data_IF_500258200582
#
_entry.id   IF_500258200582
#
_cell.length_a   1.000
_cell.length_b   1.000
_cell.length_c   1.000
_cell.angle_alpha   90.00
_cell.angle_beta   90.00
_cell.angle_gamma   90.00
#
_symmetry.space_group_name_H-M   'P 1'
#
loop_
_entity.id
_entity.type
_entity.pdbx_description
1 polymer ?
#
# COMPACT_ATOMS: atom_id res chain seq x y z
N UNK A 1 6.03 11.66 -14.28
CA UNK A 1 5.77 11.05 -13.23
C UNK A 1 5.31 12.14 -11.77
N UNK A 2 4.44 12.31 -10.87
CA UNK A 2 3.81 13.43 -10.40
C UNK A 2 3.84 12.36 -8.91
N UNK A 3 4.14 13.47 -7.99
CA UNK A 3 3.96 13.00 -6.68
C UNK A 3 3.17 13.88 -6.16
N UNK A 4 1.95 13.49 -5.94
CA UNK A 4 0.98 14.47 -4.41
C UNK A 4 1.98 14.58 -3.21
N UNK A 5 1.61 15.37 -2.69
CA UNK A 5 2.36 16.20 -1.12
C UNK A 5 0.62 15.82 -0.64
N UNK A 6 0.86 14.25 0.38
CA UNK A 6 -0.40 14.32 0.97
C UNK A 6 -0.72 15.35 2.06
N UNK A 7 -1.78 15.40 2.22
CA UNK A 7 -2.26 16.47 3.72
C UNK A 7 -1.96 15.64 4.67
N UNK A 8 -1.56 15.86 6.06
CA UNK A 8 -1.19 15.04 7.26
C UNK A 8 -0.40 14.13 7.05
N UNK A 9 0.26 13.52 5.92
CA UNK A 9 0.79 12.56 5.69
C UNK A 9 1.72 11.97 5.06
N UNK A 10 2.66 13.35 5.01
CA UNK A 10 4.04 13.33 3.85
C UNK A 10 5.03 13.62 4.95
N UNK A 11 6.41 13.73 4.40
CA UNK A 11 7.74 13.80 4.90
C UNK A 11 7.88 15.77 6.06
N UNK A 12 6.99 16.63 5.50
CA UNK A 12 7.27 17.82 6.18
C UNK A 12 5.94 17.19 6.99
N UNK A 13 4.91 17.27 6.94
CA UNK A 13 3.79 16.97 7.92
C UNK A 13 3.33 15.32 8.05
N UNK A 14 4.27 14.73 9.19
CA UNK A 14 3.06 13.56 9.15
C UNK A 14 2.23 13.77 10.51
N UNK A 15 1.44 14.91 10.55
CA UNK A 15 0.42 14.98 11.87
C UNK A 15 -1.21 14.10 11.58
N UNK A 16 -1.33 13.38 10.89
CA UNK A 16 -2.34 12.55 10.48
C UNK A 16 -2.28 11.77 9.94
N UNK A 17 -1.06 10.44 9.89
CA UNK A 17 -1.47 8.92 9.20
C UNK A 17 -2.45 8.53 9.82
N UNK A 18 -2.96 7.60 8.60
CA UNK A 18 -3.89 6.63 8.84
C UNK A 18 -5.30 7.19 8.09
N UNK A 19 -5.98 6.16 8.68
CA UNK A 19 -7.53 6.35 7.82
C UNK A 19 -7.96 8.03 7.21
N UNK A 20 -7.97 8.97 8.15
CA UNK A 20 -8.58 10.17 7.56
C UNK A 20 -7.97 10.69 6.36
N UNK A 21 -6.17 10.62 6.49
CA UNK A 21 -5.44 10.84 5.44
C UNK A 21 -5.58 10.10 4.44
N UNK A 22 -5.39 8.94 4.68
CA UNK A 22 -5.65 7.77 3.61
C UNK A 22 -7.53 7.98 2.39
N UNK A 23 -8.40 8.82 3.27
CA UNK A 23 -9.82 8.79 2.69
C UNK A 23 -8.85 9.91 1.46
N UNK A 24 -8.51 11.11 2.15
CA UNK A 24 -8.01 12.04 1.41
C UNK A 24 -7.14 11.94 0.16
N UNK A 25 -6.61 10.31 -0.31
CA UNK A 25 -5.05 10.68 -0.58
C UNK A 25 -5.49 10.11 -1.97
N UNK A 26 -6.40 9.41 -2.51
CA UNK A 26 -6.92 9.18 -3.82
C UNK A 26 -7.57 10.48 -4.50
N UNK A 27 -8.23 11.35 -3.58
CA UNK A 27 -8.44 12.46 -4.42
C UNK A 27 -7.46 13.06 -4.68
N UNK A 28 -6.65 13.17 -3.46
CA UNK A 28 -5.59 14.29 -3.72
C UNK A 28 -4.64 14.01 -5.19
N UNK A 29 -4.58 12.78 -5.82
CA UNK A 29 -4.19 11.78 -6.87
C UNK A 29 -4.98 12.50 -8.34
N UNK A 30 -6.34 12.29 -8.02
CA UNK A 30 -7.38 13.07 -8.88
C UNK A 30 -6.82 14.65 -9.32
N UNK A 31 -6.51 15.31 -8.31
CA UNK A 31 -6.29 16.59 -8.11
C UNK A 31 -5.19 16.56 -8.81
N UNK A 32 -4.24 16.05 -8.48
CA UNK A 32 -2.22 15.99 -8.99
C UNK A 32 -2.84 16.02 -10.66
N UNK A 33 -4.07 14.79 -11.39
CA UNK A 33 -3.78 14.93 -12.19
C UNK A 33 -4.68 16.17 -13.11
N UNK A 34 -5.54 17.00 -12.17
CA UNK A 34 -6.32 17.90 -12.85
C UNK A 34 -5.37 18.74 -13.05
N UNK A 35 -4.11 19.31 -12.11
CA UNK A 35 -3.25 20.25 -11.95
C UNK A 35 -2.28 20.21 -12.91
N UNK A 36 -1.81 19.00 -13.13
CA UNK A 36 -1.07 18.92 -14.76
C UNK A 36 -1.93 18.86 -15.42
N UNK A 37 -3.00 18.54 -16.15
CA UNK A 37 -3.98 18.68 -17.25
C UNK A 37 -3.84 20.51 -17.61
N UNK A 38 -4.21 21.04 -16.38
CA UNK A 38 -4.19 22.57 -16.65
C UNK A 38 -2.84 23.32 -16.64
N UNK A 39 -1.89 22.47 -16.36
CA UNK A 39 -0.70 23.29 -16.89
C UNK A 39 -0.19 23.38 -18.57
N UNK A 40 0.28 24.38 -18.71
CA UNK A 40 -0.13 24.50 -20.26
C UNK A 40 1.94 24.37 -20.69
N UNK A 41 2.69 23.86 -19.72
CA UNK A 41 3.87 23.44 -20.32
C UNK A 41 3.50 21.78 -20.16
N UNK A 42 2.96 21.06 -19.61
CA UNK A 42 3.08 19.49 -19.14
C UNK A 42 1.82 18.92 -20.18
N UNK A 43 0.97 19.53 -19.90
CA UNK A 43 -0.41 19.11 -20.79
C UNK A 43 0.10 18.92 -22.46
N UNK A 44 0.17 19.35 -23.24
CA UNK A 44 0.77 18.89 -24.19
C UNK A 44 1.83 17.87 -24.65
N UNK A 45 2.21 17.65 -23.72
CA UNK A 45 3.00 16.32 -24.08
C UNK A 45 2.81 15.05 -22.91
N UNK A 46 1.36 14.51 -22.55
CA UNK A 46 1.02 14.10 -21.74
C UNK A 46 -0.27 13.39 -21.96
N UNK A 47 -0.49 12.20 -21.86
CA UNK A 47 -2.19 11.54 -22.07
C UNK A 47 -2.91 11.30 -20.94
N UNK A 48 -3.86 11.99 -20.80
CA UNK A 48 -4.43 11.96 -19.42
C UNK A 48 -6.09 11.36 -19.63
N UNK A 49 -6.16 10.04 -20.72
CA UNK A 49 -6.79 9.24 -20.92
C UNK A 49 -6.01 7.84 -20.87
N UNK A 50 -5.21 7.67 -20.30
CA UNK A 50 -4.11 6.99 -20.24
C UNK A 50 -3.04 6.77 -18.93
N UNK A 51 -3.82 6.92 -17.45
CA UNK A 51 -2.85 7.62 -16.67
C UNK A 51 -2.99 5.80 -16.17
N UNK A 52 -1.17 5.92 -15.27
CA UNK A 52 -0.87 4.83 -14.35
C UNK A 52 -0.79 5.28 -13.44
N UNK A 53 -1.09 4.41 -11.91
CA UNK A 53 -0.62 4.80 -10.60
C UNK A 53 -0.32 3.60 -10.04
N UNK A 54 1.28 3.91 -9.40
CA UNK A 54 2.00 2.85 -8.67
C UNK A 54 2.30 3.68 -7.06
N UNK A 55 2.15 2.81 -6.14
CA UNK A 55 2.17 3.18 -5.24
C UNK A 55 2.83 1.82 -3.95
N UNK A 56 3.18 2.23 -2.87
CA UNK A 56 3.84 1.09 -1.75
C UNK A 56 3.55 1.87 -0.61
N UNK A 57 3.19 0.39 0.20
CA UNK A 57 2.56 0.60 1.44
C UNK A 57 1.30 1.13 1.77
N UNK A 58 1.69 2.60 2.63
CA UNK A 58 0.63 3.41 2.30
C UNK A 58 -0.04 3.72 0.92
N UNK A 59 0.83 4.06 -0.02
CA UNK A 59 0.69 4.75 -1.64
C UNK A 59 -0.06 3.07 -2.13
N UNK A 60 0.33 1.73 -1.70
CA UNK A 60 -0.65 0.55 -2.17
C UNK A 60 -1.87 0.89 -1.39
N UNK A 61 -2.02 1.11 0.05
CA UNK A 61 -3.68 1.14 -0.24
C UNK A 61 -4.38 2.31 -0.95
N UNK A 62 -3.50 3.66 -1.27
CA UNK A 62 -3.93 4.77 -2.43
C UNK A 62 -4.40 4.08 -3.73
N UNK A 63 -3.36 3.18 -4.12
CA UNK A 63 -3.33 2.15 -5.34
C UNK A 63 -4.77 1.21 -5.56
N UNK A 64 -4.67 0.55 -4.62
CA UNK A 64 -6.18 -0.47 -4.01
C UNK A 64 -7.25 0.47 -4.55
N UNK A 65 -7.17 1.46 -2.99
CA UNK A 65 -8.67 1.93 -3.70
C UNK A 65 -8.76 2.94 -5.04
N UNK A 66 -8.01 3.06 -5.46
CA UNK A 66 -8.31 3.58 -6.71
C UNK A 66 -8.45 2.34 -8.00
N UNK A 67 -8.35 1.42 -7.60
CA UNK A 67 -8.57 0.00 -8.57
C UNK A 67 -9.94 0.17 -7.99
N UNK A 68 -10.70 0.66 -7.39
CA UNK A 68 -12.35 0.38 -6.99
C UNK A 68 -12.53 -0.53 -5.29
N UNK A 69 -10.95 -0.47 -4.55
CA UNK A 69 -11.21 -1.27 -3.70
C UNK A 69 -11.75 -0.41 -2.15
N UNK A 70 -12.90 -1.18 -1.95
CA UNK A 70 -13.82 -0.55 -0.69
C UNK A 70 -13.01 -1.28 0.35
N UNK A 71 -12.46 -0.44 1.20
CA UNK A 71 -12.03 -0.14 2.84
C UNK A 71 -12.94 0.70 4.04
N UNK A 72 -13.20 0.50 5.13
CA UNK A 72 -12.98 1.37 6.39
C UNK A 72 -12.53 1.19 7.24
N UNK A 73 -12.32 2.16 8.24
CA UNK A 73 -11.53 2.11 9.71
C UNK A 73 -12.34 0.53 10.20
N UNK A 74 -13.43 0.93 10.67
CA UNK A 74 -13.85 -0.69 11.37
C UNK A 74 -13.62 -2.02 11.14
N UNK A 75 -13.18 -2.25 9.54
CA UNK A 75 -12.57 -3.50 9.18
C UNK A 75 -10.78 -3.59 9.61
N UNK A 76 -10.36 -2.38 9.84
CA UNK A 76 -9.15 -2.12 10.16
C UNK A 76 -9.23 -2.52 11.84
N UNK A 77 -10.39 -2.43 12.46
CA UNK A 77 -10.59 -2.71 14.11
C UNK A 77 -10.74 -4.18 14.15
N UNK A 78 -11.37 -4.54 12.86
CA UNK A 78 -11.87 -6.04 13.30
C UNK A 78 -10.83 -6.99 13.20
N UNK A 79 -10.40 -6.27 12.36
CA UNK A 79 -8.71 -7.11 11.75
C UNK A 79 -8.31 -7.20 13.20
N UNK A 80 -7.61 -6.09 13.13
CA UNK A 80 -7.04 -5.98 14.76
C UNK A 80 -7.43 -6.52 16.08
N UNK A 81 -8.44 -6.49 16.03
CA UNK A 81 -9.17 -7.71 17.42
C UNK A 81 -9.80 -8.76 16.97
N UNK A 82 -9.10 -9.45 15.84
CA UNK A 82 -9.56 -10.91 15.34
C UNK A 82 -7.51 -11.25 15.71
N UNK A 83 -6.92 -10.25 14.86
CA UNK A 83 -5.30 -11.01 14.41
C UNK A 83 -4.22 -10.24 14.86
N UNK A 84 -4.83 -9.99 16.44
CA UNK A 84 -2.92 -8.50 16.99
C UNK A 84 -2.06 -9.38 17.16
N UNK A 85 -1.90 -10.56 17.47
CA UNK A 85 -0.88 -11.79 18.22
C UNK A 85 0.28 -12.19 16.45
N UNK A 86 -1.15 -12.19 15.43
CA UNK A 86 -0.12 -12.44 14.60
C UNK A 86 0.17 -11.23 13.08
N UNK A 87 -0.38 -9.81 13.48
CA UNK A 87 -0.39 -8.83 12.72
C UNK A 87 -0.22 -7.49 13.45
N UNK A 88 0.42 -8.17 14.57
CA UNK A 88 0.80 -6.81 15.15
C UNK A 88 1.85 -5.46 14.93
N UNK A 89 2.23 -6.10 14.32
CA UNK A 89 3.36 -4.44 12.68
C UNK A 89 2.00 -3.91 12.87
N UNK A 90 1.23 -4.24 11.99
CA UNK A 90 0.11 -3.89 11.05
C UNK A 90 -1.06 -2.82 12.42
N UNK A 91 -0.65 -3.55 13.40
CA UNK A 91 -2.16 -2.90 14.30
C UNK A 91 -1.61 -1.72 15.12
N UNK A 92 0.04 -1.81 15.34
CA UNK A 92 0.43 -0.79 16.55
C UNK A 92 1.39 0.45 15.55
N UNK A 93 1.43 -0.18 14.34
CA UNK A 93 2.28 0.40 13.47
C UNK A 93 4.33 0.33 13.99
N UNK A 94 4.98 1.22 13.78
CA UNK A 94 6.42 1.44 14.51
C UNK A 94 6.45 1.91 15.69
N UNK A 95 5.80 2.10 16.31
CA UNK A 95 5.67 2.29 18.21
C UNK A 95 5.97 1.45 18.78
N UNK A 96 6.37 0.10 18.96
CA UNK A 96 6.49 -0.90 19.59
C UNK A 96 6.66 -1.86 19.07
N UNK A 97 7.37 -3.02 19.28
CA UNK A 97 7.23 -4.65 19.00
C UNK A 97 7.02 -6.01 19.88
N UNK A 98 6.22 -6.92 19.37
CA UNK A 98 6.17 -7.81 20.57
C UNK A 98 7.80 -8.61 20.58
N UNK A 99 7.88 -8.93 21.93
CA UNK A 99 9.14 -9.91 22.02
C UNK A 99 9.21 -11.10 22.75
N UNK A 100 7.93 -11.46 22.34
CA UNK A 100 7.93 -13.25 22.89
C UNK A 100 7.88 -13.53 24.19
N UNK A 101 7.50 -12.40 25.48
CA UNK A 101 7.67 -12.11 26.40
C UNK A 101 6.20 -11.92 26.97
N UNK A 102 5.95 -12.01 28.48
CA UNK A 102 4.54 -11.45 29.36
C UNK A 102 4.22 -10.23 29.36
N UNK A 103 5.20 -9.37 28.59
CA UNK A 103 4.71 -7.99 28.27
C UNK A 103 3.88 -7.76 27.03
N UNK A 104 3.91 -8.84 26.42
CA UNK A 104 3.08 -8.88 25.02
C UNK A 104 1.29 -8.72 24.93
N UNK A 105 1.07 -9.41 26.02
CA UNK A 105 -0.49 -9.69 26.65
C UNK A 105 -1.05 -8.37 26.90
N UNK A 106 -0.16 -7.62 27.72
CA UNK A 106 -0.67 -6.29 28.54
C UNK A 106 -0.20 -5.09 27.09
N UNK A 107 0.56 -5.39 25.94
CA UNK A 107 1.06 -4.49 25.08
C UNK A 107 -0.36 -4.49 24.23
N UNK A 108 -0.67 -6.33 23.78
CA UNK A 108 -1.92 -6.67 23.10
C UNK A 108 -3.12 -5.99 23.53
N UNK A 109 -3.84 -6.15 24.50
CA UNK A 109 -4.74 -5.55 25.60
C UNK A 109 -4.88 -4.11 25.27
N UNK A 110 -3.84 -3.40 25.70
CA UNK A 110 -3.89 -1.88 25.52
C UNK A 110 -4.29 -1.24 24.18
N UNK A 111 -3.00 -2.26 22.91
CA UNK A 111 -3.59 -1.69 21.46
C UNK A 111 -4.89 -1.88 21.47
N UNK A 112 -5.52 -3.20 21.77
CA UNK A 112 -7.01 -3.79 21.47
C UNK A 112 -8.34 -2.62 22.19
N UNK A 113 -7.81 -1.47 23.29
CA UNK A 113 -8.71 -0.81 23.36
C UNK A 113 -8.20 0.39 22.86
N UNK A 114 -7.25 0.97 22.46
CA UNK A 114 -7.01 2.41 21.47
C UNK A 114 -7.87 2.33 20.15
N UNK A 115 -7.64 0.51 19.37
CA UNK A 115 -7.81 0.28 18.20
C UNK A 115 -9.38 0.58 18.18
N UNK A 116 -10.47 -0.25 19.42
CA UNK A 116 -11.87 0.05 19.08
C UNK A 116 -11.97 1.51 19.53
N UNK A 117 -11.34 2.53 19.96
CA UNK A 117 -12.06 3.67 20.45
C UNK A 117 -11.73 4.42 18.86
N UNK A 118 -10.67 4.51 18.57
CA UNK A 118 -10.13 5.45 17.23
C UNK A 118 -10.65 4.64 16.14
N UNK A 119 -11.12 3.26 15.65
CA UNK A 119 -11.45 3.31 14.53
C UNK A 119 -12.90 2.82 14.50
N UNK A 120 -13.76 3.19 15.15
CA UNK A 120 -15.00 2.82 15.24
C UNK A 120 -16.02 3.09 14.07
N UNK A 121 -15.62 4.11 13.20
CA UNK A 121 -16.02 5.06 11.79
C UNK A 121 -16.32 3.55 10.75
N UNK A 122 -17.96 3.11 10.61
CA UNK A 122 -17.65 2.12 9.57
C UNK A 122 -18.32 2.49 8.09
N UNK A 123 -18.18 3.45 7.95
CA UNK A 123 -18.58 4.22 6.53
C UNK A 123 -17.32 3.84 5.29
N UNK A 124 -17.92 2.91 4.28
CA UNK A 124 -17.16 2.21 3.43
C UNK A 124 -16.55 3.48 2.43
N UNK A 125 -15.40 3.59 2.50
CA UNK A 125 -14.45 4.32 1.45
C UNK A 125 -14.03 3.42 0.18
N UNK A 126 -14.60 4.10 -0.92
CA UNK A 126 -14.26 3.80 -2.28
C UNK A 126 -13.96 5.21 -2.76
N UNK A 127 -13.04 4.88 -3.82
CA UNK A 127 -12.64 6.08 -5.13
C UNK A 127 -12.33 5.72 -6.54
N UNK A 128 -12.66 5.91 -7.43
CA UNK A 128 -12.50 5.88 -8.93
C UNK A 128 -12.34 7.07 -9.78
N UNK A 129 -11.37 7.06 -10.16
CA UNK A 129 -11.00 8.38 -11.35
C UNK A 129 -10.94 7.39 -12.97
N UNK A 130 -12.01 7.91 -13.91
CA UNK A 130 -11.86 7.45 -15.32
C UNK A 130 -10.63 7.67 -15.90
N UNK A 131 -9.79 8.47 -15.63
CA UNK A 131 -8.40 8.69 -16.45
C UNK A 131 -7.46 7.29 -16.29
N UNK A 132 -7.46 6.85 -14.85
CA UNK A 132 -6.57 5.80 -15.03
C UNK A 132 -7.00 4.55 -15.33
N UNK A 133 -6.17 3.88 -15.68
CA UNK A 133 -6.23 2.89 -16.85
C UNK A 133 -5.26 1.93 -16.53
N UNK A 134 -5.00 2.00 -15.73
CA UNK A 134 -4.01 0.60 -14.74
C UNK A 134 -3.70 1.45 -13.53
N UNK A 135 -3.19 0.16 -12.29
CA UNK A 135 -1.99 0.44 -10.96
C UNK A 135 -1.79 -0.90 -10.70
N UNK A 136 -0.77 -0.20 -9.84
CA UNK A 136 0.41 -1.32 -9.15
C UNK A 136 0.29 -1.03 -7.83
N UNK A 137 0.02 -1.84 -6.83
CA UNK A 137 0.07 -1.95 -5.34
C UNK A 137 1.22 -2.83 -5.24
N UNK A 138 2.54 -1.77 -4.33
CA UNK A 138 3.28 -2.97 -4.10
C UNK A 138 3.81 -3.15 -2.38
N UNK A 139 3.99 -4.07 -1.73
CA UNK A 139 3.62 -4.13 -0.51
C UNK A 139 2.83 -3.24 0.47
N UNK A 140 1.37 -3.44 -0.13
CA UNK A 140 0.26 -2.77 0.31
C UNK A 140 -0.26 -2.77 1.79
N UNK A 141 -0.62 -1.86 2.47
CA UNK A 141 -1.40 -1.89 3.64
C UNK A 141 -2.92 -2.28 2.90
N UNK A 142 -3.19 -3.53 3.55
CA UNK A 142 -4.34 -4.09 2.78
C UNK A 142 -5.17 -4.30 4.20
N UNK A 143 -4.98 -4.47 5.44
CA UNK A 143 -5.61 -5.24 6.40
C UNK A 143 -7.21 -4.91 6.44
N UNK A 144 -7.22 -3.29 6.35
CA UNK A 144 -8.53 -3.05 6.20
C UNK A 144 -9.86 -3.42 5.34
N UNK A 145 -9.44 -3.25 3.61
CA UNK A 145 -9.89 -3.58 2.29
C UNK A 145 -11.25 -4.65 3.45
N UNK A 146 -11.93 -4.60 2.37
CA UNK A 146 -12.81 -6.01 2.59
C UNK A 146 -12.61 -6.58 0.96
N UNK A 147 -12.29 -8.06 1.04
CA UNK A 147 -11.64 -8.76 -0.12
C UNK A 147 -12.48 -8.91 -0.97
N UNK A 148 -13.91 -9.25 -1.20
CA UNK A 148 -14.61 -9.47 -2.51
C UNK A 148 -14.36 -8.08 -3.27
N UNK A 149 -14.08 -6.70 -2.83
CA UNK A 149 -13.98 -5.29 -3.49
C UNK A 149 -12.74 -5.39 -4.64
N UNK A 150 -11.85 -6.61 -4.22
CA UNK A 150 -10.61 -5.93 -5.16
C UNK A 150 -10.39 -7.86 -5.74
N UNK A 151 -11.27 -8.56 -6.23
CA UNK A 151 -11.38 -10.10 -6.86
C UNK A 151 -11.43 -9.39 -8.19
N UNK A 152 -12.28 -8.12 -8.37
CA UNK A 152 -12.75 -7.71 -9.73
C UNK A 152 -12.25 -5.93 -9.98
N UNK A 153 -10.92 -5.76 -9.91
CA UNK A 153 -10.52 -4.49 -10.17
C UNK A 153 -11.37 -3.51 -11.10
N UNK A 154 -11.97 -2.17 -11.08
CA UNK A 154 -12.20 -1.73 -12.05
C UNK A 154 -11.07 -1.57 -13.10
N UNK A 155 -9.73 -1.86 -12.85
CA UNK A 155 -8.80 -1.26 -13.59
C UNK A 155 -7.89 -2.28 -13.86
N UNK A 156 -7.10 -2.90 -14.51
CA UNK A 156 -5.71 -3.73 -14.48
C UNK A 156 -5.16 -3.65 -13.31
N UNK A 157 -4.75 -4.39 -12.25
CA UNK A 157 -4.55 -3.90 -11.46
C UNK A 157 -3.01 -5.43 -11.15
N UNK A 158 -1.31 -4.60 -11.06
CA UNK A 158 -0.63 -4.98 -10.44
C UNK A 158 -0.38 -5.40 -8.79
N UNK A 159 0.41 -6.45 -8.53
CA UNK A 159 0.15 -6.43 -7.12
C UNK A 159 1.99 -7.30 -6.80
N UNK A 160 2.91 -6.08 -6.13
CA UNK A 160 3.80 -6.49 -5.94
C UNK A 160 3.94 -7.12 -4.67
N UNK A 161 4.40 -8.68 -4.12
CA UNK A 161 4.64 -9.07 -3.03
C UNK A 161 5.73 -9.75 -2.76
N UNK A 162 5.96 -8.85 -1.18
CA UNK A 162 6.91 -9.57 -0.55
C UNK A 162 6.38 -10.40 0.51
N UNK A 163 6.75 -11.53 0.03
CA UNK A 163 6.56 -12.86 0.97
C UNK A 163 6.75 -13.05 2.13
N UNK A 164 7.83 -12.25 2.59
CA UNK A 164 8.60 -12.62 3.96
C UNK A 164 8.57 -11.39 4.89
N UNK A 165 7.58 -9.81 3.78
CA UNK A 165 7.37 -9.21 5.03
C UNK A 165 6.48 -9.27 5.88
N UNK A 166 7.52 -9.02 7.29
CA UNK A 166 6.62 -8.77 8.88
C UNK A 166 6.17 -7.51 9.46
N UNK A 167 6.13 -6.67 8.70
CA UNK A 167 5.80 -5.51 8.92
C UNK A 167 4.07 -5.14 7.76
N UNK A 168 3.93 -5.97 6.34
CA UNK A 168 2.89 -5.88 5.95
C UNK A 168 2.28 -7.73 5.52
N UNK A 169 2.46 -8.13 6.65
CA UNK A 169 2.14 -9.70 6.40
C UNK A 169 1.03 -9.95 5.23
N UNK A 170 2.24 -11.04 4.40
CA UNK A 170 1.44 -11.11 2.88
C UNK A 170 -0.26 -11.85 3.16
N UNK A 171 -0.15 -12.57 4.00
CA UNK A 171 -1.41 -13.23 4.60
C UNK A 171 -2.69 -12.60 4.72
N UNK A 172 -2.62 -11.31 5.23
CA UNK A 172 -3.07 -10.60 5.79
C UNK A 172 -3.35 -9.33 4.44
N UNK A 173 -3.13 -9.21 3.76
CA UNK A 173 -2.65 -8.03 2.78
C UNK A 173 -2.95 -8.59 1.59
N UNK A 174 -1.72 -8.95 0.33
CA UNK A 174 -1.62 -8.99 -0.70
C UNK A 174 -2.50 -10.22 -1.24
N UNK A 175 -2.40 -11.54 -0.06
CA UNK A 175 -2.50 -13.07 -0.30
C UNK A 175 -3.90 -13.33 0.04
N UNK A 176 -4.70 -11.88 1.11
CA UNK A 176 -5.66 -11.90 1.50
C UNK A 176 -7.01 -12.18 0.38
N UNK A 177 -6.73 -11.45 -0.85
CA UNK A 177 -7.90 -11.45 -1.11
C UNK A 177 -7.67 -12.49 -2.73
N UNK A 178 -7.11 -13.01 -2.67
CA UNK A 178 -6.49 -14.42 -3.64
C UNK A 178 -6.40 -13.10 -4.61
N UNK A 179 -5.52 -14.14 -6.02
CA UNK A 179 -5.63 -13.68 -7.30
C UNK A 179 -6.71 -12.57 -7.88
N UNK A 180 -6.62 -11.63 -8.02
CA UNK A 180 -7.71 -10.94 -8.83
C UNK A 180 -8.19 -11.39 -9.97
N UNK A 181 -9.49 -12.07 -9.95
CA UNK A 181 -9.84 -12.84 -10.90
C UNK A 181 -10.38 -12.15 -12.45
N UNK A 182 -9.93 -11.13 -12.53
CA UNK A 182 -9.63 -9.90 -14.03
C UNK A 182 -8.08 -11.02 -14.35
N UNK A 183 -8.14 -11.07 -15.67
CA UNK A 183 -7.47 -12.05 -16.65
C UNK A 183 -6.29 -10.64 -16.74
N UNK A 184 -6.44 -9.67 -16.49
CA UNK A 184 -5.56 -8.31 -16.72
C UNK A 184 -4.56 -8.35 -15.36
N UNK A 185 -4.83 -8.74 -14.55
CA UNK A 185 -4.20 -8.71 -13.37
C UNK A 185 -2.90 -9.43 -13.36
N UNK A 186 -1.86 -9.05 -12.34
CA UNK A 186 -0.53 -9.46 -12.91
C UNK A 186 0.02 -9.69 -11.48
N UNK A 187 0.73 -10.67 -10.57
CA UNK A 187 0.83 -10.92 -9.09
C UNK A 187 2.77 -11.33 -9.69
N UNK A 188 3.56 -10.31 -8.89
CA UNK A 188 5.05 -10.67 -8.42
C UNK A 188 5.55 -10.52 -7.41
N UNK A 189 5.67 -12.11 -7.32
CA UNK A 189 5.72 -12.78 -5.88
C UNK A 189 7.44 -13.08 -5.79
N UNK A 190 7.75 -13.34 -4.90
CA UNK A 190 8.82 -13.75 -4.11
C UNK A 190 10.33 -13.49 -5.16
N UNK A 191 11.33 -12.89 -4.15
CA UNK A 191 12.54 -13.06 -4.57
C UNK A 191 13.17 -13.55 -3.30
N UNK A 192 14.41 -14.15 -3.07
CA UNK A 192 14.14 -15.71 -2.50
C UNK A 192 14.25 -16.25 -1.11
N UNK A 193 14.62 -14.62 0.00
CA UNK A 193 15.11 -14.85 0.90
C UNK A 193 13.98 -13.80 2.32
N UNK A 194 14.38 -13.99 3.45
CA UNK A 194 13.85 -13.23 4.42
C UNK A 194 13.43 -11.59 4.58
N UNK A 195 11.93 -11.46 5.37
CA UNK A 195 12.04 -9.80 5.56
C UNK A 195 11.65 -9.10 4.41
N UNK A 196 11.30 -7.57 4.90
CA UNK A 196 10.32 -6.62 4.03
C UNK A 196 10.72 -6.15 2.58
N UNK A 197 9.89 -6.41 1.86
CA UNK A 197 9.48 -6.01 0.32
C UNK A 197 10.63 -4.22 0.42
N UNK A 198 11.60 -4.16 -0.76
CA UNK A 198 12.06 -3.40 -0.74
C UNK A 198 11.22 -1.90 -0.57
N UNK A 199 11.37 -1.07 0.48
CA UNK A 199 10.80 0.35 0.25
C UNK A 199 11.99 1.18 -0.65
N UNK A 200 10.61 1.55 -1.60
CA UNK A 200 11.78 1.85 -3.18
C UNK A 200 12.78 3.55 -2.55
N UNK A 201 12.75 3.49 -1.44
CA UNK A 201 13.96 4.46 -0.45
C UNK A 201 14.68 3.92 0.66
N UNK A 202 16.23 3.58 0.44
CA UNK A 202 16.47 3.48 1.95
C UNK A 202 16.22 4.72 3.12
N UNK A 203 15.59 4.03 3.74
CA UNK A 203 15.14 4.70 4.67
C UNK A 203 15.96 4.57 5.54
N UNK A 204 17.30 5.30 5.71
CA UNK A 204 17.93 5.64 7.14
C UNK A 204 17.21 5.39 8.41
N UNK A 205 16.77 3.97 9.12
CA UNK A 205 16.82 4.01 10.38
C UNK A 205 18.40 4.28 11.43
N UNK A 206 17.92 4.59 12.53
CA UNK A 206 18.54 3.96 13.56
C UNK A 206 19.07 2.98 13.87
N UNK A 207 20.07 2.23 14.19
CA UNK A 207 20.37 0.65 14.27
C UNK A 207 20.01 0.37 15.48
N UNK A 208 19.03 -0.97 16.02
CA UNK A 208 18.51 -1.28 16.52
C UNK A 208 16.76 -0.80 16.73
N UNK A 209 16.82 0.24 15.81
CA UNK A 209 15.52 0.80 15.90
C UNK A 209 14.17 -0.13 15.21
N UNK A 210 12.93 -0.36 16.04
CA UNK A 210 11.86 -0.82 15.50
C UNK A 210 11.57 -0.52 13.75
N UNK A 211 11.70 0.51 13.31
CA UNK A 211 11.92 0.87 11.57
C UNK A 211 12.48 0.39 10.97
N UNK A 212 13.85 0.08 11.50
CA UNK A 212 15.23 -0.80 10.68
C UNK A 212 14.66 -2.64 10.64
N UNK A 213 14.15 -2.58 11.84
CA UNK A 213 13.68 -4.33 12.14
C UNK A 213 12.56 -4.44 11.07
N UNK A 214 11.53 -3.70 10.98
CA UNK A 214 10.41 -3.81 10.07
C UNK A 214 10.69 -3.56 8.44
N UNK A 215 11.46 -2.05 8.16
CA UNK A 215 11.35 -1.94 6.84
C UNK A 215 12.77 -2.46 6.48
N UNK A 216 13.93 -2.59 6.96
CA UNK A 216 15.01 -2.89 6.64
C UNK A 216 15.34 -4.17 5.61
N UNK A 217 16.09 -4.08 4.90
CA UNK A 217 16.73 -5.25 4.02
C UNK A 217 17.11 -6.59 4.96
N UNK A 218 16.54 -7.57 4.73
CA UNK A 218 17.51 -8.90 5.02
C UNK A 218 18.73 -8.39 5.00
N UNK A 219 19.59 -9.62 5.45
CA UNK A 219 21.22 -9.63 5.41
C UNK A 219 21.14 -10.01 3.70
N UNK A 220 20.50 -10.72 3.43
CA UNK A 220 21.14 -11.45 1.95
C UNK A 220 20.24 -10.91 0.99
N UNK A 221 19.36 -9.62 1.21
CA UNK A 221 18.80 -9.11 -0.38
C UNK A 221 19.67 -8.02 -0.96
N UNK A 222 20.08 -8.16 -2.03
CA UNK A 222 20.83 -7.33 -2.73
C UNK A 222 19.77 -6.51 -3.97
N UNK A 223 19.69 -5.05 -3.45
CA UNK A 223 18.69 -4.38 -4.18
C UNK A 223 19.27 -3.89 -5.47
N UNK A 224 20.69 -4.15 -5.79
CA UNK A 224 21.27 -3.58 -7.15
C UNK A 224 21.10 -5.11 -8.01
N UNK A 225 20.24 -6.48 -7.82
CA UNK A 225 20.40 -7.49 -8.77
C UNK A 225 19.24 -7.78 -8.48
N UNK A 226 18.29 -7.24 -7.52
CA UNK A 226 16.75 -8.10 -7.37
C UNK A 226 15.73 -6.33 -8.18
N UNK A 227 15.93 -5.05 -7.89
CA UNK A 227 15.24 -4.10 -8.01
C UNK A 227 15.46 -3.54 -9.76
N UNK A 228 16.15 -3.92 -10.41
CA UNK A 228 16.26 -3.50 -11.86
C UNK A 228 15.02 -4.25 -12.44
N UNK A 229 14.93 -5.84 -12.36
CA UNK A 229 13.92 -6.58 -13.40
C UNK A 229 12.68 -6.58 -12.41
N UNK A 230 12.54 -6.24 -11.02
CA UNK A 230 11.04 -6.12 -11.19
C UNK A 230 10.88 -4.39 -11.77
N UNK A 231 11.32 -3.05 -11.61
CA UNK A 231 11.37 -2.54 -12.12
C UNK A 231 11.26 -2.38 -13.82
N UNK A 232 11.42 -2.98 -14.25
CA UNK A 232 11.36 -3.33 -16.03
C UNK A 232 10.22 -4.18 -16.08
N UNK A 233 9.75 -5.06 -15.20
CA UNK A 233 7.91 -5.74 -15.17
C UNK A 233 7.25 -4.54 -14.77
N UNK A 234 7.23 -3.78 -13.72
CA UNK A 234 6.40 -3.09 -13.28
C UNK A 234 5.97 -1.98 -14.66
N UNK A 235 7.53 -1.08 -15.16
CA UNK A 235 7.35 -0.66 -16.51
C UNK A 235 6.64 -1.09 -17.60
N UNK A 236 7.11 -2.74 -17.85
CA UNK A 236 6.25 -2.97 -18.83
C UNK A 236 4.60 -3.21 -18.89
N UNK A 237 4.40 -3.73 -17.72
CA UNK A 237 2.87 -3.84 -17.35
C UNK A 237 2.18 -2.64 -17.77
N UNK A 238 2.73 -1.15 -17.26
CA UNK A 238 1.85 -0.27 -17.67
C UNK A 238 2.10 -0.29 -19.17
N UNK A 239 3.20 -0.07 -19.98
CA UNK A 239 3.11 -0.34 -21.53
C UNK A 239 2.43 -1.32 -22.22
N UNK A 240 1.83 -2.30 -21.75
CA UNK A 240 0.72 -2.86 -22.06
C UNK A 240 -0.14 -2.84 -21.80
N UNK A 241 -0.77 -2.24 -20.89
CA UNK A 241 -2.23 -1.85 -20.40
C UNK A 241 -2.35 0.06 -20.87
N UNK A 242 -1.56 1.07 -21.14
CA UNK A 242 -1.68 1.89 -20.74
C UNK A 242 -1.39 2.38 -22.53
N UNK A 243 -0.94 1.45 -23.30
CA UNK A 243 -0.05 1.69 -24.60
C UNK A 243 -1.42 2.39 -25.18
N UNK A 244 -0.87 2.15 -26.65
CA UNK A 244 -1.88 2.59 -27.90
C UNK A 244 -2.81 1.29 -28.16
N UNK A 245 -3.96 1.07 -28.08
CA UNK A 245 -4.77 -0.44 -28.48
C UNK A 245 -3.55 -0.39 -29.89
N UNK A 246 -3.32 -2.10 -30.43
CA UNK A 246 -2.97 -2.53 -31.34
C UNK A 246 -3.54 -2.90 -32.28
#
# INVERSE_FOLDING_TARGET
MVLPQHAGDNFQDPSEPGPASWARRPVEVSQAIDRVAADNRLAPLLRFDAVGVFGGSAGGHTALSLAGGQWSPSRFRDHCLQHIDEDFSSCVGFVTLRRGDGLDALKDWAARLVIRARFSDTTPQRHTDPRIGAVVAMVPFAADFDPESLRRPVVPLGLVIADQDINRCPAFTSKRFGPPASPDARCWHGWPRPGTGPCSRRCRHSSGSVGERLLGDPPAFDRSTALPPLHAAIAEFFVQRLGPSR
#
